data_IF_796953579148
#
_entry.id   IF_796953579148
#
_cell.length_a   1.000
_cell.length_b   1.000
_cell.length_c   1.000
_cell.angle_alpha   90.00
_cell.angle_beta   90.00
_cell.angle_gamma   90.00
#
_symmetry.space_group_name_H-M   'P 1'
#
loop_
_entity.id
_entity.type
_entity.pdbx_description
1 polymer ?
#
# COMPACT_ATOMS: atom_id res chain seq x y z
N UNK A 1 -22.82 25.88 -23.88
CA UNK A 1 -21.79 25.36 -25.04
C UNK A 1 -20.40 24.94 -24.24
N UNK A 2 -19.80 25.39 -23.00
CA UNK A 2 -18.67 25.08 -22.33
C UNK A 2 -18.54 23.39 -21.91
N UNK A 3 -19.59 23.15 -22.18
CA UNK A 3 -19.65 21.06 -21.45
C UNK A 3 -19.60 19.94 -22.61
N UNK A 4 -19.88 20.84 -24.17
CA UNK A 4 -19.87 20.13 -24.86
C UNK A 4 -18.56 20.25 -25.47
N UNK A 5 -18.16 21.06 -25.60
CA UNK A 5 -16.57 21.73 -26.06
C UNK A 5 -15.28 20.61 -25.10
N UNK A 6 -15.98 20.57 -23.89
CA UNK A 6 -14.95 20.00 -22.94
C UNK A 6 -15.22 18.46 -23.27
N UNK A 7 -16.64 17.90 -23.65
CA UNK A 7 -16.87 16.30 -23.93
C UNK A 7 -16.00 16.48 -25.23
N UNK A 8 -15.85 17.05 -26.10
CA UNK A 8 -15.03 16.85 -27.62
C UNK A 8 -13.26 16.67 -27.29
N UNK A 9 -13.06 17.58 -26.43
CA UNK A 9 -11.44 17.50 -26.37
C UNK A 9 -11.33 16.58 -25.25
N UNK A 10 -11.87 16.01 -24.62
CA UNK A 10 -11.90 14.75 -23.87
C UNK A 10 -11.45 13.46 -24.83
N UNK A 11 -12.45 13.70 -25.24
CA UNK A 11 -13.15 12.40 -26.47
C UNK A 11 -11.41 12.41 -27.53
N UNK A 12 -10.83 13.75 -27.70
CA UNK A 12 -9.65 13.69 -28.91
C UNK A 12 -8.70 13.50 -27.28
N UNK A 13 -8.27 13.46 -26.61
CA UNK A 13 -7.14 13.30 -25.53
C UNK A 13 -7.28 12.05 -24.97
N UNK A 14 -8.51 11.37 -25.31
CA UNK A 14 -8.44 9.65 -24.76
C UNK A 14 -7.80 9.12 -25.69
N UNK A 15 -8.22 9.62 -26.85
CA UNK A 15 -7.88 9.12 -28.55
C UNK A 15 -6.42 9.52 -28.66
N UNK A 16 -5.60 10.24 -27.65
CA UNK A 16 -4.12 10.45 -27.38
C UNK A 16 -3.41 11.42 -28.49
N UNK A 17 -4.52 12.16 -28.73
CA UNK A 17 -4.14 13.34 -29.51
C UNK A 17 -3.17 14.57 -28.86
N UNK A 18 -2.33 15.30 -29.25
CA UNK A 18 -1.62 16.64 -28.89
C UNK A 18 -2.47 17.56 -28.13
N UNK A 19 -2.09 18.60 -27.51
CA UNK A 19 -2.87 19.38 -27.08
C UNK A 19 -2.99 20.49 -28.40
N UNK A 20 -1.93 20.29 -28.94
CA UNK A 20 -1.66 21.57 -30.57
C UNK A 20 -2.71 20.64 -31.52
N UNK A 21 -2.41 19.33 -31.60
CA UNK A 21 -3.21 18.73 -32.53
C UNK A 21 -4.68 19.15 -32.24
N UNK A 22 -5.22 18.99 -31.05
CA UNK A 22 -6.60 19.21 -30.75
C UNK A 22 -7.16 20.78 -30.92
N UNK A 23 -6.33 21.98 -30.70
CA UNK A 23 -6.30 22.79 -31.00
C UNK A 23 -6.30 23.40 -32.20
N UNK A 24 -5.68 23.25 -33.46
CA UNK A 24 -5.96 22.90 -34.52
C UNK A 24 -7.52 22.53 -35.23
N UNK A 25 -7.76 21.46 -34.86
CA UNK A 25 -8.72 20.30 -35.05
C UNK A 25 -10.09 21.46 -34.51
N UNK A 26 -9.79 21.80 -33.44
CA UNK A 26 -11.00 22.44 -32.85
C UNK A 26 -11.06 24.06 -33.02
N UNK A 27 -10.27 24.70 -34.50
CA UNK A 27 -10.05 26.09 -34.21
C UNK A 27 -9.89 26.89 -32.98
N UNK A 28 -9.14 26.28 -31.78
CA UNK A 28 -9.05 27.01 -30.70
C UNK A 28 -8.04 27.48 -30.25
N UNK A 29 -7.52 28.39 -29.28
CA UNK A 29 -6.25 28.52 -28.79
C UNK A 29 -5.49 27.71 -27.75
N UNK A 30 -4.16 27.26 -27.92
CA UNK A 30 -3.76 26.55 -27.06
C UNK A 30 -3.79 26.48 -25.36
N UNK A 31 -4.34 27.94 -25.12
CA UNK A 31 -4.46 27.90 -24.32
C UNK A 31 -6.28 28.30 -23.08
N UNK A 32 -7.03 27.85 -24.31
CA UNK A 32 -8.09 27.35 -24.10
C UNK A 32 -8.33 25.97 -23.86
N UNK A 33 -7.49 25.24 -24.75
CA UNK A 33 -7.44 23.73 -24.54
C UNK A 33 -6.69 22.76 -23.31
N UNK A 34 -5.55 23.72 -22.92
CA UNK A 34 -4.98 23.75 -21.46
C UNK A 34 -6.07 24.12 -20.26
N UNK A 35 -6.56 25.23 -20.39
CA UNK A 35 -7.78 25.71 -19.38
C UNK A 35 -8.67 24.27 -19.00
N UNK A 36 -8.82 23.82 -20.52
CA UNK A 36 -10.37 22.64 -20.68
C UNK A 36 -9.64 21.19 -19.73
N UNK A 37 -8.51 20.98 -19.90
CA UNK A 37 -7.76 19.85 -19.63
C UNK A 37 -7.70 19.58 -18.49
N UNK A 38 -7.12 20.92 -18.07
CA UNK A 38 -6.84 21.58 -16.18
C UNK A 38 -8.26 21.05 -15.71
N UNK A 39 -9.04 21.56 -15.90
CA UNK A 39 -10.60 21.29 -15.39
C UNK A 39 -11.36 19.90 -15.71
N UNK A 40 -11.03 19.13 -16.74
CA UNK A 40 -11.51 18.02 -17.03
C UNK A 40 -10.77 17.14 -16.18
N UNK A 41 -9.16 17.02 -15.53
CA UNK A 41 -8.57 16.19 -14.99
C UNK A 41 -8.38 16.53 -13.42
N UNK A 42 -9.01 17.78 -13.53
CA UNK A 42 -9.91 17.72 -11.65
C UNK A 42 -10.86 17.22 -11.82
N UNK A 43 -11.59 17.32 -12.67
CA UNK A 43 -13.24 16.31 -12.42
C UNK A 43 -12.85 14.81 -12.62
N UNK A 44 -12.18 14.26 -13.10
CA UNK A 44 -11.86 13.10 -13.48
C UNK A 44 -10.94 12.69 -11.54
N UNK A 45 -10.48 13.49 -11.33
CA UNK A 45 -9.66 12.43 -10.23
C UNK A 45 -10.40 13.16 -9.07
N UNK A 46 -11.56 13.78 -8.76
CA UNK A 46 -12.72 13.63 -8.16
C UNK A 46 -13.66 12.80 -8.22
N UNK A 47 -13.76 12.32 -9.30
CA UNK A 47 -15.09 11.24 -9.56
C UNK A 47 -14.13 9.83 -8.99
N UNK A 48 -13.21 9.71 -9.45
CA UNK A 48 -12.06 8.60 -9.03
C UNK A 48 -12.00 8.50 -7.78
N UNK A 49 -12.05 9.71 -6.89
CA UNK A 49 -12.10 9.45 -5.25
C UNK A 49 -13.29 9.05 -5.04
N UNK A 50 -14.34 9.77 -5.61
CA UNK A 50 -15.49 9.19 -5.32
C UNK A 50 -16.04 7.71 -5.85
N UNK A 51 -15.38 7.07 -6.62
CA UNK A 51 -15.60 5.66 -7.13
C UNK A 51 -15.19 4.90 -6.41
N UNK A 52 -13.98 5.44 -5.89
CA UNK A 52 -12.97 4.50 -4.58
C UNK A 52 -13.63 4.24 -3.31
N UNK A 53 -14.05 5.82 -2.83
CA UNK A 53 -15.08 5.69 -1.67
C UNK A 53 -16.43 4.68 -1.75
N UNK A 54 -17.33 4.92 -2.77
CA UNK A 54 -18.02 3.70 -2.84
C UNK A 54 -17.64 2.29 -3.02
N UNK A 55 -16.72 1.98 -3.91
CA UNK A 55 -15.78 0.73 -3.41
C UNK A 55 -15.89 0.21 -2.22
N UNK A 56 -14.57 0.94 -1.36
CA UNK A 56 -14.19 0.43 -0.08
C UNK A 56 -15.33 0.53 0.61
N UNK A 57 -16.43 1.41 0.72
CA UNK A 57 -17.65 1.49 1.25
C UNK A 57 -18.22 -0.35 1.05
N UNK A 58 -18.44 -0.24 -0.42
CA UNK A 58 -19.40 -1.50 -0.42
C UNK A 58 -18.45 -3.08 0.17
N UNK A 59 -17.39 -2.79 0.11
CA UNK A 59 -16.53 -4.12 -0.20
C UNK A 59 -16.47 -4.26 1.45
N UNK A 60 -16.19 -2.82 2.53
CA UNK A 60 -16.15 -3.01 4.34
C UNK A 60 -17.63 -3.39 4.11
N UNK A 61 -18.87 -3.40 3.75
CA UNK A 61 -20.14 -3.61 4.12
C UNK A 61 -20.12 -4.89 3.98
N UNK A 62 -19.65 -5.10 3.08
CA UNK A 62 -19.35 -6.91 2.83
C UNK A 62 -18.54 -7.73 3.81
N UNK A 63 -17.54 -7.30 4.00
CA UNK A 63 -16.72 -7.54 5.25
C UNK A 63 -17.48 -7.45 6.98
N UNK A 64 -18.21 -6.56 6.86
CA UNK A 64 -19.07 -6.61 7.88
C UNK A 64 -19.73 -8.28 8.55
N UNK A 65 -20.71 -7.92 6.93
CA UNK A 65 -21.48 -9.33 7.30
C UNK A 65 -21.14 -10.70 7.12
N UNK A 66 -19.32 -10.90 6.72
CA UNK A 66 -19.09 -11.82 6.99
C UNK A 66 -17.94 -11.85 8.10
N UNK A 67 -17.54 -10.66 8.96
CA UNK A 67 -17.55 -11.04 10.23
C UNK A 67 -18.96 -11.27 11.36
N UNK A 68 -19.77 -10.80 10.86
CA UNK A 68 -21.15 -11.11 11.66
C UNK A 68 -21.83 -12.52 11.28
N UNK A 69 -21.27 -13.17 10.15
CA UNK A 69 -21.02 -14.47 9.65
C UNK A 69 -20.28 -15.59 10.54
N UNK A 70 -18.91 -15.60 11.06
CA UNK A 70 -18.04 -15.49 11.34
C UNK A 70 -18.34 -15.75 12.86
N UNK A 71 -18.84 -14.67 13.69
CA UNK A 71 -19.25 -14.63 15.09
C UNK A 71 -20.25 -15.79 15.49
N UNK A 72 -21.22 -16.04 14.19
CA UNK A 72 -22.41 -16.60 14.39
C UNK A 72 -22.30 -18.10 13.94
N UNK A 73 -21.43 -18.71 13.16
CA UNK A 73 -21.10 -19.96 12.58
C UNK A 73 -20.01 -20.39 13.31
N UNK A 74 -19.22 -19.38 13.71
CA UNK A 74 -17.48 -20.24 14.38
C UNK A 74 -17.43 -20.11 15.87
N UNK A 75 -18.27 -19.14 16.70
CA UNK A 75 -18.17 -18.73 18.17
C UNK A 75 -19.17 -20.47 18.47
N UNK A 76 -20.13 -20.98 17.38
CA UNK A 76 -20.36 -22.43 18.61
C UNK A 76 -19.22 -22.98 18.70
N UNK A 77 -19.40 -23.80 19.82
CA UNK A 77 -18.64 -25.23 20.23
C UNK A 77 -18.94 -26.08 19.15
N UNK A 78 -17.17 -26.29 18.44
CA UNK A 78 -17.33 -27.99 18.13
C UNK A 78 -17.18 -28.65 19.39
N UNK A 79 -17.32 -29.63 18.96
CA UNK A 79 -17.24 -31.12 19.70
C UNK A 79 -15.79 -31.65 19.44
N UNK A 80 -14.59 -31.32 20.22
CA UNK A 80 -13.30 -31.45 19.90
C UNK A 80 -12.68 -32.81 21.08
N UNK A 81 -12.47 -33.73 20.65
CA UNK A 81 -11.83 -34.93 21.17
C UNK A 81 -10.23 -34.29 21.36
N UNK A 82 -10.01 -35.00 22.53
CA UNK A 82 -8.37 -34.65 22.96
C UNK A 82 -7.89 -35.92 22.38
N UNK A 83 -6.60 -36.15 22.82
CA UNK A 83 -5.83 -37.50 22.46
C UNK A 83 -6.05 -38.69 23.44
N UNK A 84 -6.56 -38.29 24.56
CA UNK A 84 -6.97 -38.71 25.72
C UNK A 84 -8.52 -39.38 25.30
N UNK A 85 -9.23 -38.88 24.64
CA UNK A 85 -10.29 -39.41 24.63
C UNK A 85 -11.90 -38.56 25.15
N UNK A 86 -11.33 -37.26 25.65
CA UNK A 86 -12.49 -36.24 26.28
C UNK A 86 -12.56 -35.54 25.86
N UNK A 87 -13.98 -35.16 25.65
CA UNK A 87 -15.01 -34.40 25.18
C UNK A 87 -14.61 -32.76 25.88
N UNK A 88 -13.56 -32.35 24.81
CA UNK A 88 -13.22 -30.73 25.38
C UNK A 88 -14.14 -29.83 24.55
N UNK A 89 -15.43 -29.81 24.80
CA UNK A 89 -16.71 -28.64 24.01
C UNK A 89 -15.91 -26.91 24.29
N UNK A 90 -15.49 -27.09 23.24
CA UNK A 90 -14.54 -25.43 22.90
C UNK A 90 -15.02 -24.76 21.50
N UNK A 91 -15.21 -23.67 21.36
CA UNK A 91 -15.33 -23.27 19.93
C UNK A 91 -14.15 -23.52 19.26
N UNK A 92 -13.96 -23.55 18.11
CA UNK A 92 -12.73 -24.59 16.94
C UNK A 92 -11.97 -22.60 17.35
N UNK A 93 -10.79 -22.20 17.98
CA UNK A 93 -10.79 -20.95 18.12
C UNK A 93 -9.45 -20.99 16.66
N UNK A 94 -9.47 -21.76 16.41
CA UNK A 94 -8.23 -21.92 15.25
C UNK A 94 -8.99 -21.07 13.79
N UNK A 95 -10.24 -22.05 13.52
CA UNK A 95 -10.68 -21.19 12.25
C UNK A 95 -11.48 -19.91 12.62
N UNK A 96 -12.30 -19.23 13.60
CA UNK A 96 -12.52 -18.62 13.96
C UNK A 96 -11.46 -17.21 13.69
N UNK A 97 -10.35 -17.80 15.11
CA UNK A 97 -9.28 -16.51 14.72
C UNK A 97 -8.80 -16.71 13.17
N UNK A 98 -8.51 -17.36 12.68
CA UNK A 98 -7.80 -17.24 10.90
C UNK A 98 -9.18 -16.59 10.05
N UNK A 99 -10.19 -16.71 10.41
CA UNK A 99 -10.99 -15.82 9.58
C UNK A 99 -10.97 -14.66 10.02
N UNK A 100 -11.05 -14.12 11.17
CA UNK A 100 -10.97 -12.64 11.72
C UNK A 100 -9.30 -12.30 11.28
N UNK A 101 -8.50 -12.63 11.33
CA UNK A 101 -7.37 -11.96 11.10
C UNK A 101 -7.51 -12.07 9.58
N UNK A 102 -7.81 -12.72 8.55
CA UNK A 102 -8.19 -12.76 7.33
C UNK A 102 -9.13 -11.21 7.28
N UNK A 103 -9.95 -11.35 7.46
CA UNK A 103 -11.12 -10.43 7.69
C UNK A 103 -10.07 -8.74 8.23
N UNK A 104 -9.60 -8.35 8.78
CA UNK A 104 -8.70 -7.65 9.45
C UNK A 104 -7.95 -7.30 9.34
N UNK A 105 -6.69 -7.63 8.52
CA UNK A 105 -5.93 -7.46 7.47
C UNK A 105 -6.64 -6.93 6.06
N UNK A 106 -7.82 -7.43 5.60
CA UNK A 106 -8.63 -6.91 4.02
C UNK A 106 -8.80 -5.65 4.25
N UNK A 107 -9.61 -5.50 5.64
CA UNK A 107 -9.92 -4.18 6.29
C UNK A 107 -8.61 -2.61 6.26
N UNK A 108 -7.23 -3.58 6.86
CA UNK A 108 -6.41 -2.48 7.03
C UNK A 108 -5.41 -2.15 5.46
N UNK A 109 -5.95 -3.13 4.74
CA UNK A 109 -5.17 -2.51 3.04
C UNK A 109 -6.33 -1.66 2.59
N UNK A 110 -7.71 -2.24 2.86
CA UNK A 110 -8.67 -0.71 2.11
C UNK A 110 -8.66 0.27 2.79
N UNK A 111 -8.36 0.27 4.62
CA UNK A 111 -8.57 1.32 4.85
C UNK A 111 -6.79 2.10 4.58
N UNK A 112 -5.99 1.71 4.06
CA UNK A 112 -4.68 2.26 3.60
C UNK A 112 -3.97 2.31 5.26
N UNK A 113 -4.41 1.68 6.18
CA UNK A 113 -3.59 1.53 7.35
C UNK A 113 -2.28 0.70 7.40
N UNK A 114 -2.27 -0.21 6.27
CA UNK A 114 -1.27 -1.11 5.92
C UNK A 114 0.05 -0.44 5.04
N UNK A 115 -0.50 1.11 4.75
CA UNK A 115 0.46 1.45 4.02
C UNK A 115 1.93 2.03 4.72
N UNK A 116 2.80 1.14 3.83
CA UNK A 116 4.52 1.54 4.97
C UNK A 116 4.69 3.17 4.87
N UNK A 117 4.70 3.65 6.08
CA UNK A 117 4.87 4.51 6.51
C UNK A 117 6.09 5.22 6.43
N UNK A 118 6.43 6.30 5.66
CA UNK A 118 7.63 6.71 4.87
C UNK A 118 8.24 7.88 5.94
N UNK A 119 9.08 7.18 6.48
CA UNK A 119 9.58 7.83 7.64
C UNK A 119 11.11 9.06 6.78
N UNK A 120 10.26 10.53 6.51
CA UNK A 120 10.84 11.40 6.27
C UNK A 120 12.28 11.60 7.16
N UNK A 121 13.24 10.65 6.80
CA UNK A 121 14.74 11.31 7.39
C UNK A 121 15.70 12.26 7.61
N UNK A 122 14.94 13.38 7.98
CA UNK A 122 15.27 14.68 8.04
C UNK A 122 17.03 14.51 8.48
N UNK A 123 17.58 14.91 7.37
CA UNK A 123 19.31 14.66 7.43
C UNK A 123 19.79 15.72 8.52
N UNK A 124 19.45 16.51 8.39
CA UNK A 124 19.66 17.83 9.45
C UNK A 124 19.89 17.47 11.05
N UNK A 125 19.06 16.62 11.25
CA UNK A 125 19.14 16.38 12.92
C UNK A 125 20.33 14.94 13.22
N UNK A 126 20.38 14.39 12.41
CA UNK A 126 21.50 13.58 11.94
C UNK A 126 22.86 14.22 12.24
N UNK A 127 23.25 15.35 11.81
CA UNK A 127 25.03 15.49 11.64
C UNK A 127 24.71 16.21 13.32
N UNK A 128 24.13 17.10 14.11
CA UNK A 128 24.17 17.71 15.08
C UNK A 128 24.37 16.52 16.47
N UNK A 129 23.73 15.46 16.65
CA UNK A 129 24.01 14.76 17.44
C UNK A 129 25.47 13.77 17.34
N UNK A 130 25.72 13.77 16.14
CA UNK A 130 27.69 12.32 15.74
C UNK A 130 28.30 13.56 16.54
N UNK A 131 27.76 14.68 16.32
CA UNK A 131 29.16 15.58 16.21
C UNK A 131 29.27 16.08 17.95
N UNK A 132 27.92 16.25 18.92
CA UNK A 132 28.13 16.67 20.21
C UNK A 132 28.09 15.46 20.62
N UNK A 133 27.89 14.31 20.43
CA UNK A 133 28.67 12.89 21.06
C UNK A 133 30.15 12.74 20.91
N UNK A 134 31.16 12.97 19.69
CA UNK A 134 32.50 12.72 19.14
C UNK A 134 33.26 13.54 20.24
N UNK A 135 32.59 14.93 21.01
CA UNK A 135 32.79 16.46 21.22
C UNK A 135 33.41 15.32 22.74
N UNK A 136 32.55 14.20 23.68
CA UNK A 136 32.68 13.84 25.05
C UNK A 136 33.52 12.99 24.99
N UNK A 137 33.37 11.76 23.77
CA UNK A 137 34.16 10.16 23.71
C UNK A 137 35.39 10.86 23.55
N UNK A 138 36.38 9.79 24.62
CA UNK A 138 37.69 9.74 24.92
C UNK A 138 38.19 8.99 23.49
N UNK A 139 39.33 9.61 22.94
CA UNK A 139 39.92 8.92 21.77
C UNK A 139 40.07 7.24 21.62
N UNK A 140 39.58 6.76 22.91
CA UNK A 140 39.54 5.21 23.21
C UNK A 140 38.34 4.52 22.47
N UNK A 141 37.17 5.50 23.17
CA UNK A 141 35.92 5.19 22.75
C UNK A 141 35.53 5.21 21.18
N UNK A 142 35.96 6.71 20.93
CA UNK A 142 35.75 6.84 19.47
C UNK A 142 36.39 5.53 18.36
N UNK A 143 37.71 4.82 18.31
CA UNK A 143 38.41 3.79 18.24
C UNK A 143 37.61 2.31 18.39
N UNK A 144 36.84 2.10 19.13
CA UNK A 144 35.63 0.86 20.03
C UNK A 144 34.70 1.44 18.65
N UNK A 145 33.93 2.24 18.88
CA UNK A 145 32.96 2.76 17.75
C UNK A 145 33.19 2.58 16.19
N UNK A 146 34.50 2.84 15.89
CA UNK A 146 35.15 2.97 14.35
C UNK A 146 35.27 1.05 14.43
N UNK A 147 35.99 0.54 14.82
CA UNK A 147 36.00 -0.89 14.47
C UNK A 147 34.98 -1.66 14.64
N UNK A 148 33.85 -1.33 15.60
CA UNK A 148 32.45 -2.19 15.51
C UNK A 148 31.87 -1.96 14.48
N UNK A 149 31.88 -0.34 13.99
CA UNK A 149 31.26 -0.12 12.48
C UNK A 149 31.45 -1.05 11.25
N UNK A 150 33.06 -0.55 11.25
CA UNK A 150 33.90 -1.76 10.36
C UNK A 150 33.58 -3.56 10.08
N UNK A 151 33.11 -3.75 11.78
CA UNK A 151 32.92 -5.47 11.79
C UNK A 151 31.53 -5.68 11.32
N UNK A 152 30.49 -4.53 11.55
CA UNK A 152 29.35 -4.53 10.70
C UNK A 152 29.51 -5.19 9.50
N UNK A 153 30.03 -3.84 8.63
CA UNK A 153 30.15 -3.50 7.03
C UNK A 153 30.52 -4.76 6.54
N UNK A 154 31.77 -5.23 6.88
CA UNK A 154 32.36 -6.98 6.96
C UNK A 154 30.97 -7.98 6.94
N UNK A 155 30.52 -7.63 8.04
CA UNK A 155 29.42 -9.00 7.81
C UNK A 155 27.94 -8.74 7.02
N UNK A 156 27.94 -7.87 6.99
CA UNK A 156 26.14 -7.48 6.15
C UNK A 156 27.08 -7.73 4.44
N UNK A 157 28.63 -7.55 4.06
CA UNK A 157 28.88 -7.48 3.06
C UNK A 157 28.91 -9.12 2.86
N UNK A 158 29.50 -9.54 3.56
CA UNK A 158 29.33 -10.96 3.39
C UNK A 158 28.35 -12.09 3.64
N UNK A 159 26.99 -11.31 4.18
CA UNK A 159 25.37 -11.95 3.87
C UNK A 159 24.64 -11.33 2.91
N UNK A 160 25.45 -11.29 1.54
CA UNK A 160 24.42 -10.46 0.36
C UNK A 160 24.58 -11.81 -0.90
N UNK A 161 25.07 -12.75 -0.09
CA UNK A 161 25.13 -14.28 -1.39
C UNK A 161 24.08 -14.83 -0.54
N UNK A 162 22.71 -14.42 -0.70
CA UNK A 162 21.70 -15.21 -1.18
C UNK A 162 21.13 -15.98 -2.14
N UNK A 163 20.93 -16.42 -3.22
CA UNK A 163 20.57 -16.95 -4.43
C UNK A 163 18.90 -16.64 -4.03
N UNK A 164 17.95 -15.84 -5.03
CA UNK A 164 17.12 -16.30 -5.12
C UNK A 164 17.12 -15.83 -6.46
N UNK A 165 17.02 -16.69 -7.55
CA UNK A 165 16.59 -17.14 -8.68
C UNK A 165 15.49 -17.65 -8.61
N UNK A 166 14.17 -16.84 -8.77
CA UNK A 166 13.05 -17.62 -8.88
C UNK A 166 12.78 -17.63 -10.48
N UNK A 167 12.98 -18.67 -10.86
CA UNK A 167 12.73 -18.95 -11.84
C UNK A 167 10.93 -19.59 -11.89
N UNK A 168 10.03 -18.30 -12.93
CA UNK A 168 9.23 -18.55 -12.55
C UNK A 168 8.69 -19.11 -14.18
N UNK A 169 8.68 -20.37 -14.01
CA UNK A 169 8.01 -21.33 -15.50
C UNK A 169 6.36 -20.94 -15.11
N UNK A 170 6.00 -20.95 -16.49
CA UNK A 170 4.61 -20.59 -17.06
C UNK A 170 3.92 -21.59 -16.96
N UNK A 171 2.77 -22.09 -16.26
CA UNK A 171 2.13 -22.91 -15.74
C UNK A 171 0.76 -22.70 -16.97
N UNK A 172 0.57 -24.06 -17.53
CA UNK A 172 -0.19 -24.31 -19.02
C UNK A 172 -1.50 -23.74 -18.32
N UNK A 173 -2.07 -23.59 -19.56
CA UNK A 173 -3.88 -23.41 -19.22
C UNK A 173 -4.65 -24.46 -19.66
N UNK A 174 -5.34 -24.70 -19.07
CA UNK A 174 -6.93 -24.80 -19.25
C UNK A 174 -7.97 -24.01 -19.44
#
# INVERSE_FOLDING_TARGET
MIASRQRTVSEYYLAGLTIVMIAERLSLSLATISKDLKTLKQLWASENIRLRERYVKRELARLSNLEQYAIEHLAEPEEIFNATGDLVSGPNPVKFIQAMLKIIKRRSMLLGLDAPIRLELDATQGSEDIVARSATMSDLEIKMVLKRSLTIRAQLSKGTKSKNVIDISPSQSI
#
